data_IF_980227512905
#
_entry.id   IF_980227512905
#
_cell.length_a   1.000
_cell.length_b   1.000
_cell.length_c   1.000
_cell.angle_alpha   90.00
_cell.angle_beta   90.00
_cell.angle_gamma   90.00
#
_symmetry.space_group_name_H-M   'P 1'
#
loop_
_entity.id
_entity.type
_entity.pdbx_description
1 polymer ?
#
# COMPACT_ATOMS: atom_id res chain seq x y z
N UNK A 1 3.25 -5.12 12.72
CA UNK A 1 2.16 -5.33 12.09
C UNK A 1 1.60 -4.00 11.00
N UNK A 2 0.75 -4.82 10.35
CA UNK A 2 0.38 -3.23 9.39
C UNK A 2 -0.11 -2.14 10.10
N UNK A 3 0.08 -0.94 9.92
CA UNK A 3 -0.61 0.33 10.02
C UNK A 3 -1.60 0.64 9.48
N UNK A 4 -1.54 0.36 8.18
CA UNK A 4 -2.50 1.08 7.26
C UNK A 4 -2.36 0.47 5.78
N UNK A 5 -3.59 -0.05 5.42
CA UNK A 5 -4.21 -0.52 4.34
C UNK A 5 -3.51 -1.97 4.15
N UNK A 6 -4.63 -3.42 3.83
CA UNK A 6 -4.22 -4.88 3.64
C UNK A 6 -4.66 -4.86 5.13
N UNK A 7 -4.90 -4.60 6.04
CA UNK A 7 -5.10 -5.11 7.69
C UNK A 7 -6.27 -5.87 7.89
N UNK A 8 -7.63 -5.73 6.60
CA UNK A 8 -8.29 -6.13 6.42
C UNK A 8 -8.31 -7.37 5.86
N UNK A 9 -7.57 -7.70 5.20
CA UNK A 9 -7.10 -8.76 3.97
C UNK A 9 -6.08 -9.73 4.87
N UNK A 10 -5.26 -9.16 6.01
CA UNK A 10 -4.38 -9.51 7.01
C UNK A 10 -5.30 -10.59 8.13
N UNK A 11 -6.27 -9.90 8.19
CA UNK A 11 -7.73 -10.75 8.86
C UNK A 11 -7.92 -11.89 8.35
N UNK A 12 -8.95 -11.15 7.12
CA UNK A 12 -9.56 -12.48 6.39
C UNK A 12 -8.82 -13.38 6.05
N UNK A 13 -7.20 -13.31 5.63
CA UNK A 13 -6.37 -14.49 5.20
C UNK A 13 -6.20 -15.38 6.67
N UNK A 14 -6.21 -14.58 7.76
CA UNK A 14 -6.06 -15.55 8.86
C UNK A 14 -6.92 -16.37 9.38
N UNK A 15 -8.64 -15.51 9.01
CA UNK A 15 -9.72 -16.55 9.06
C UNK A 15 -10.01 -17.47 8.51
N UNK A 16 -9.75 -17.72 7.22
CA UNK A 16 -9.59 -18.36 6.11
C UNK A 16 -8.59 -19.80 6.56
N UNK A 17 -7.24 -19.43 7.09
CA UNK A 17 -6.25 -20.33 7.41
C UNK A 17 -6.62 -21.19 8.69
N UNK A 18 -7.68 -20.30 9.75
CA UNK A 18 -7.91 -21.32 11.17
C UNK A 18 -9.30 -21.52 10.77
N UNK A 19 -9.57 -21.82 9.33
CA UNK A 19 -10.93 -22.77 9.32
C UNK A 19 -11.92 -21.30 9.75
N UNK A 20 -11.99 -20.35 10.07
CA UNK A 20 -12.99 -19.39 10.77
C UNK A 20 -14.39 -19.57 9.72
N UNK A 21 -15.56 -19.01 10.46
CA UNK A 21 -16.35 -18.54 9.27
C UNK A 21 -16.28 -17.07 9.40
N UNK A 22 -16.51 -16.25 7.95
CA UNK A 22 -16.99 -14.78 7.92
C UNK A 22 -18.64 -14.85 7.40
N UNK A 23 -19.11 -14.17 8.35
CA UNK A 23 -20.55 -13.80 7.69
C UNK A 23 -20.46 -12.38 6.92
N UNK A 24 -21.65 -11.91 6.22
CA UNK A 24 -22.08 -10.94 5.78
C UNK A 24 -23.35 -10.27 6.34
N UNK A 25 -23.46 -9.52 7.72
CA UNK A 25 -24.92 -9.21 7.64
C UNK A 25 -25.42 -8.39 7.31
N UNK A 26 -26.22 -8.56 6.45
CA UNK A 26 -27.11 -7.35 5.40
C UNK A 26 -28.01 -6.61 5.51
N UNK A 27 -28.65 -6.95 6.91
CA UNK A 27 -29.33 -5.71 7.94
C UNK A 27 -28.64 -4.51 8.37
N UNK A 28 -27.35 -4.45 8.10
CA UNK A 28 -27.26 -3.86 9.30
C UNK A 28 -26.23 -2.94 8.33
N UNK A 29 -26.94 -1.30 8.25
CA UNK A 29 -25.64 -0.42 7.40
C UNK A 29 -24.92 0.12 8.31
N UNK A 30 -23.61 0.22 8.16
CA UNK A 30 -22.22 0.55 8.47
C UNK A 30 -21.80 2.43 7.18
N UNK A 31 -22.02 3.49 7.73
CA UNK A 31 -22.04 4.16 7.24
C UNK A 31 -20.47 4.88 7.42
N UNK A 32 -19.80 4.39 6.13
CA UNK A 32 -18.22 4.35 5.90
C UNK A 32 -18.02 6.16 5.43
N UNK A 33 -17.52 7.12 5.84
CA UNK A 33 -17.10 8.28 5.55
C UNK A 33 -15.32 8.08 4.58
N UNK A 34 -15.11 7.68 3.51
CA UNK A 34 -13.92 7.37 3.16
C UNK A 34 -12.88 9.10 3.24
N UNK A 35 -11.92 9.37 4.34
CA UNK A 35 -11.28 10.00 4.70
C UNK A 35 -11.77 11.23 5.37
N UNK A 36 -13.00 10.71 6.22
CA UNK A 36 -13.91 11.61 6.91
C UNK A 36 -12.95 11.89 7.90
N UNK A 37 -11.91 11.39 8.52
CA UNK A 37 -10.78 11.56 9.75
C UNK A 37 -10.05 12.65 9.47
N UNK A 38 -9.61 12.80 7.96
CA UNK A 38 -8.71 13.57 7.29
C UNK A 38 -9.18 14.96 6.15
N UNK A 39 -9.36 15.62 6.45
CA UNK A 39 -10.02 16.27 5.67
C UNK A 39 -8.52 17.10 4.14
N UNK A 40 -7.57 16.51 4.67
CA UNK A 40 -5.88 16.99 3.70
C UNK A 40 -6.28 16.37 2.85
N UNK A 41 -6.54 16.72 1.31
CA UNK A 41 -6.41 16.52 0.06
C UNK A 41 -4.97 16.49 -0.61
N UNK A 42 -3.94 16.77 0.02
CA UNK A 42 -2.59 17.74 -0.34
C UNK A 42 -1.86 16.62 -1.18
N UNK A 43 -1.06 16.96 -1.99
CA UNK A 43 -0.30 15.92 -2.65
C UNK A 43 0.46 15.50 -1.58
N UNK A 44 0.97 15.90 -0.82
CA UNK A 44 1.85 15.01 0.49
C UNK A 44 1.17 13.88 0.91
N UNK A 45 -0.33 14.26 1.46
CA UNK A 45 -1.17 12.87 1.93
C UNK A 45 -1.71 12.05 0.44
N UNK A 46 -1.80 12.36 -0.32
CA UNK A 46 -1.98 11.45 -1.52
C UNK A 46 -0.55 10.27 -1.54
N UNK A 47 0.90 11.35 -1.80
CA UNK A 47 1.68 10.62 -1.70
C UNK A 47 2.33 9.67 0.16
N UNK A 48 2.29 9.93 0.59
CA UNK A 48 2.02 9.36 2.27
C UNK A 48 0.96 8.09 2.00
N UNK A 49 -0.45 7.94 1.70
CA UNK A 49 -0.99 6.77 1.30
C UNK A 49 -0.46 5.83 0.25
N UNK A 50 0.29 6.63 -0.26
CA UNK A 50 0.93 5.89 -1.72
C UNK A 50 2.20 5.01 -1.18
N UNK A 51 3.14 5.62 -0.50
CA UNK A 51 4.30 4.94 0.23
C UNK A 51 3.44 3.85 1.03
N UNK A 52 2.52 4.16 2.21
CA UNK A 52 1.72 3.21 2.98
C UNK A 52 0.85 1.92 2.52
N UNK A 53 0.46 1.98 1.13
CA UNK A 53 0.01 1.33 0.40
C UNK A 53 1.11 0.29 -0.28
N UNK A 54 1.45 0.75 -0.79
CA UNK A 54 3.00 -0.16 -1.16
C UNK A 54 3.77 -1.36 -0.13
N UNK A 55 4.38 -0.14 1.05
CA UNK A 55 4.74 -0.73 1.89
C UNK A 55 3.94 -1.69 2.95
N UNK A 56 2.48 -1.96 2.98
CA UNK A 56 1.80 -3.07 3.78
C UNK A 56 1.66 -4.29 2.67
N UNK A 57 1.18 -3.23 1.56
CA UNK A 57 0.87 -4.51 0.16
C UNK A 57 2.28 -5.65 0.66
N UNK A 58 3.77 -5.37 0.61
CA UNK A 58 4.72 -6.03 0.72
C UNK A 58 5.14 -6.72 1.82
N UNK A 59 4.73 -5.86 3.16
CA UNK A 59 4.83 -6.76 4.22
C UNK A 59 3.67 -8.23 4.37
N UNK A 60 2.51 -7.81 4.01
CA UNK A 60 1.55 -8.95 3.72
C UNK A 60 1.52 -9.96 3.01
N UNK A 61 2.61 -9.38 2.06
CA UNK A 61 2.69 -10.71 1.03
C UNK A 61 3.86 -11.43 1.66
N UNK A 62 4.55 -10.78 2.12
CA UNK A 62 5.93 -11.83 2.94
C UNK A 62 5.59 -12.62 4.18
N UNK A 63 4.46 -12.66 4.45
CA UNK A 63 3.52 -13.14 5.73
C UNK A 63 3.20 -14.26 5.32
N UNK A 64 2.53 -13.69 3.85
CA UNK A 64 1.43 -15.13 3.19
C UNK A 64 1.92 -15.93 2.27
N UNK A 65 2.96 -15.30 1.67
CA UNK A 65 3.37 -15.88 0.21
C UNK A 65 4.96 -16.79 -0.50
N UNK A 66 5.48 -17.06 -0.91
CA UNK A 66 6.81 -17.83 -0.89
C UNK A 66 7.68 -16.15 -1.29
N UNK A 67 8.89 -16.37 -0.66
CA UNK A 67 9.91 -15.03 -1.00
C UNK A 67 10.57 -15.15 -2.68
N UNK A 68 10.08 -15.56 -3.48
CA UNK A 68 10.63 -15.94 -4.85
C UNK A 68 8.78 -15.48 -5.71
N UNK A 69 8.39 -15.57 -5.80
CA UNK A 69 7.16 -14.87 -6.00
C UNK A 69 6.84 -13.32 -5.50
N UNK A 70 7.27 -13.53 -4.27
CA UNK A 70 7.12 -11.93 -3.97
C UNK A 70 8.86 -10.93 -4.43
N UNK A 71 9.57 -11.22 -4.82
CA UNK A 71 10.65 -11.25 -5.31
C UNK A 71 10.11 -10.97 -7.14
N UNK A 72 9.70 -11.82 -7.86
CA UNK A 72 9.50 -11.55 -8.89
C UNK A 72 8.17 -10.14 -9.24
N UNK A 73 7.12 -10.00 -8.37
CA UNK A 73 6.35 -8.91 -8.26
C UNK A 73 6.90 -7.73 -8.00
N UNK A 74 7.62 -7.92 -7.08
CA UNK A 74 8.33 -6.01 -6.89
C UNK A 74 9.52 -6.22 -7.33
N UNK A 75 9.93 -6.83 -8.60
CA UNK A 75 11.00 -6.22 -9.61
C UNK A 75 9.93 -5.81 -10.78
N UNK A 76 8.90 -6.65 -11.57
CA UNK A 76 7.55 -6.08 -12.05
C UNK A 76 7.71 -4.23 -11.66
N UNK A 77 7.03 -4.28 -10.24
CA UNK A 77 6.50 -2.88 -9.47
C UNK A 77 7.68 -2.03 -10.06
N UNK A 78 8.50 -2.18 -9.31
CA UNK A 78 9.91 -1.65 -9.47
C UNK A 78 10.38 -1.13 -10.71
N UNK A 79 10.57 -1.98 -11.89
CA UNK A 79 10.19 -1.57 -13.19
C UNK A 79 9.14 -0.28 -13.76
N UNK A 80 8.61 -1.22 -13.24
CA UNK A 80 6.93 0.04 -13.84
C UNK A 80 7.10 1.53 -13.22
N UNK A 81 7.51 1.67 -11.94
CA UNK A 81 7.56 2.56 -11.09
C UNK A 81 8.82 3.47 -11.77
N UNK A 82 9.99 2.99 -11.82
CA UNK A 82 11.18 3.52 -12.76
C UNK A 82 10.91 4.18 -13.63
N UNK A 83 10.32 3.19 -15.06
CA UNK A 83 9.41 4.07 -16.34
C UNK A 83 8.58 4.96 -15.66
N UNK A 84 7.73 4.72 -14.77
CA UNK A 84 6.39 6.12 -14.72
C UNK A 84 7.74 7.42 -13.66
N UNK A 85 8.18 7.01 -13.31
CA UNK A 85 8.89 8.59 -12.29
C UNK A 85 9.80 9.00 -14.01
N UNK A 86 10.58 8.15 -15.10
CA UNK A 86 10.89 8.82 -15.99
C UNK A 86 10.12 9.51 -16.55
N UNK A 87 9.23 9.00 -16.94
CA UNK A 87 8.09 9.90 -17.66
C UNK A 87 7.41 11.01 -17.28
N UNK A 88 7.18 11.22 -16.15
CA UNK A 88 6.19 12.23 -15.42
C UNK A 88 7.43 12.80 -14.80
N UNK A 89 8.24 12.60 -14.75
CA UNK A 89 9.62 13.60 -14.65
C UNK A 89 9.39 15.01 -15.69
N UNK A 90 9.37 14.96 -16.95
CA UNK A 90 8.91 15.85 -17.87
C UNK A 90 7.68 16.14 -17.60
N UNK A 91 6.54 15.39 -17.87
CA UNK A 91 5.39 15.67 -17.83
C UNK A 91 4.51 16.52 -16.93
N UNK A 92 4.50 15.52 -15.73
CA UNK A 92 3.40 16.13 -14.70
C UNK A 92 4.48 15.91 -13.02
N UNK A 93 4.81 17.08 -12.90
CA UNK A 93 5.44 16.90 -11.62
C UNK A 93 4.90 16.32 -10.42
N UNK A 94 3.50 16.56 -10.40
CA UNK A 94 2.47 15.83 -9.27
C UNK A 94 2.46 14.21 -9.31
N UNK A 95 2.16 13.44 -10.72
CA UNK A 95 2.39 12.19 -10.63
C UNK A 95 3.58 12.20 -10.30
N UNK A 96 4.78 12.36 -11.05
CA UNK A 96 6.37 12.23 -10.89
C UNK A 96 6.43 11.79 -8.97
N UNK A 97 6.43 12.86 -8.37
CA UNK A 97 6.12 12.96 -6.76
C UNK A 97 4.98 11.44 -6.05
N UNK A 98 4.19 11.43 -6.93
CA UNK A 98 2.97 9.87 -6.62
C UNK A 98 4.20 8.73 -6.57
N UNK A 99 4.73 8.52 -7.66
CA UNK A 99 4.93 7.64 -8.30
C UNK A 99 6.71 7.25 -7.38
N UNK A 100 7.49 7.94 -7.45
CA UNK A 100 8.44 8.03 -5.89
C UNK A 100 7.98 7.81 -5.11
N UNK A 101 6.91 8.33 -4.37
CA UNK A 101 6.28 7.73 -3.08
C UNK A 101 6.41 6.50 -3.19
N UNK A 102 5.45 6.02 -4.30
CA UNK A 102 5.30 4.34 -4.09
C UNK A 102 6.35 3.36 -3.95
N UNK A 103 7.54 4.10 -5.35
CA UNK A 103 9.01 3.14 -5.34
C UNK A 103 8.96 3.10 -4.16
N UNK A 104 9.34 4.58 -3.31
CA UNK A 104 9.78 4.30 -1.62
C UNK A 104 9.25 3.74 -0.72
N UNK A 105 8.07 3.31 -0.72
CA UNK A 105 7.22 2.73 -0.08
C UNK A 105 7.79 0.95 -0.54
N UNK A 106 7.88 1.06 -1.47
CA UNK A 106 8.16 -0.32 -1.90
C UNK A 106 9.83 -1.14 -1.31
N UNK A 107 10.64 -0.34 -1.96
CA UNK A 107 12.10 0.04 -0.82
C UNK A 107 12.49 -0.07 0.57
N UNK A 108 11.68 0.83 1.03
CA UNK A 108 11.47 0.52 2.45
C UNK A 108 11.20 -0.52 2.90
N UNK A 109 9.79 -1.13 2.52
CA UNK A 109 10.29 -2.59 3.06
C UNK A 109 10.90 -3.35 2.88
N UNK A 110 11.90 -3.52 2.06
CA UNK A 110 13.11 -4.16 2.00
C UNK A 110 14.51 -3.75 2.83
N UNK A 111 14.35 -2.57 3.07
CA UNK A 111 15.34 -1.43 3.25
C UNK A 111 15.00 -1.69 5.21
N UNK A 112 13.22 -1.91 6.15
CA UNK A 112 13.52 -1.93 7.10
C UNK A 112 13.48 -0.23 7.58
N UNK A 113 13.15 0.76 6.46
CA UNK A 113 13.04 1.78 6.53
C UNK A 113 11.75 2.25 6.86
N UNK A 114 11.68 3.33 8.01
CA UNK A 114 10.45 4.12 8.43
C UNK A 114 9.87 5.10 7.07
N UNK A 115 9.04 5.06 7.65
CA UNK A 115 8.27 6.46 6.58
C UNK A 115 8.70 7.65 6.89
N UNK A 116 9.87 8.49 6.03
CA UNK A 116 10.08 9.92 5.64
C UNK A 116 9.21 10.89 5.16
N UNK A 117 7.74 11.00 5.37
CA UNK A 117 6.96 12.08 4.29
C UNK A 117 6.54 12.71 5.40
N UNK A 118 7.46 13.77 6.18
CA UNK A 118 7.24 14.39 6.92
C UNK A 118 5.74 15.46 6.70
N UNK A 119 4.87 15.41 7.56
CA UNK A 119 3.73 16.37 7.66
C UNK A 119 3.99 17.85 7.84
#
# INVERSE_FOLDING_TARGET
NIFMFFEENDFFHQCFKNNQKIYLITDLIAHHLEGGSINDKSLKYECFKKWHWEYSKYYFFSKHYNKILIFLIASKSIFKFSLKIFVFYFLNKNRYKIYKSRLNGLLSFYLKRKCNIDF
#
